data_IF_854280587593
#
_entry.id   IF_854280587593
#
_cell.length_a   1.000
_cell.length_b   1.000
_cell.length_c   1.000
_cell.angle_alpha   90.00
_cell.angle_beta   90.00
_cell.angle_gamma   90.00
#
_symmetry.space_group_name_H-M   'P 1'
#
loop_
_entity.id
_entity.type
_entity.pdbx_description
1 polymer ?
#
# COMPACT_ATOMS: atom_id res chain seq x y z
N UNK A 1 -0.40 0.41 -2.35
CA UNK A 1 -2.37 -0.16 -1.91
C UNK A 1 -2.43 -1.50 -3.08
N UNK A 2 -1.93 -1.83 -3.89
CA UNK A 2 -2.18 -3.16 -4.32
C UNK A 2 -2.42 -4.15 -3.78
N UNK A 3 -1.88 -4.61 -2.51
CA UNK A 3 -1.53 -5.52 -1.80
C UNK A 3 -3.32 -5.89 -0.89
N UNK A 4 -3.44 -4.73 -0.78
CA UNK A 4 -5.35 -4.43 -0.48
C UNK A 4 -6.09 -5.28 -1.33
N UNK A 5 -5.96 -5.33 -2.44
CA UNK A 5 -7.03 -6.14 -3.37
C UNK A 5 -7.13 -7.70 -2.55
N UNK A 6 -8.42 -7.26 -2.62
CA UNK A 6 -9.41 -8.68 -2.57
C UNK A 6 -10.59 -9.04 -3.43
N UNK A 7 -11.51 -9.96 -2.91
CA UNK A 7 -12.87 -10.21 -3.40
C UNK A 7 -13.45 -9.02 -3.05
N UNK A 8 -13.61 -8.35 -1.95
CA UNK A 8 -14.30 -7.24 -2.01
C UNK A 8 -13.53 -5.94 -2.17
N UNK A 9 -12.53 -5.84 -2.04
CA UNK A 9 -11.43 -4.59 -2.59
C UNK A 9 -10.89 -4.46 -3.81
N UNK A 10 -11.59 -3.28 -4.55
CA UNK A 10 -10.92 -2.79 -5.90
C UNK A 10 -9.99 -1.51 -5.57
N UNK A 11 -9.22 -1.29 -6.68
CA UNK A 11 -8.27 -0.22 -6.79
C UNK A 11 -8.81 0.71 -7.74
N UNK A 12 -9.31 2.02 -7.81
CA UNK A 12 -9.28 2.78 -9.16
C UNK A 12 -8.50 3.74 -8.86
N UNK A 13 -7.80 3.61 -10.16
CA UNK A 13 -6.33 4.69 -10.53
C UNK A 13 -6.75 5.94 -11.79
N UNK A 14 -7.44 6.71 -10.90
CA UNK A 14 -7.77 7.82 -11.22
C UNK A 14 -6.97 8.31 -12.37
N UNK A 15 -5.43 8.73 -12.41
CA UNK A 15 -4.82 9.09 -13.25
C UNK A 15 -4.38 8.10 -14.88
N UNK A 16 -4.74 6.42 -14.34
CA UNK A 16 -4.83 5.56 -15.34
C UNK A 16 -6.58 5.42 -16.16
N UNK A 17 -7.51 6.14 -15.36
CA UNK A 17 -9.06 5.56 -15.40
C UNK A 17 -9.24 4.37 -15.56
N UNK A 18 -7.85 3.41 -14.21
CA UNK A 18 -8.38 1.88 -14.50
C UNK A 18 -8.86 1.51 -13.64
N UNK A 19 -9.35 0.79 -13.03
CA UNK A 19 -9.92 -0.58 -11.92
C UNK A 19 -8.87 -1.44 -12.27
N UNK A 20 -8.35 -1.91 -10.98
CA UNK A 20 -7.86 -3.04 -10.54
C UNK A 20 -8.42 -4.21 -9.16
N UNK A 21 -8.81 -4.91 -10.06
CA UNK A 21 -9.53 -5.83 -9.48
C UNK A 21 -8.91 -7.21 -8.69
N UNK A 22 -9.01 -8.34 -8.15
CA UNK A 22 -8.45 -9.68 -8.00
C UNK A 22 -7.88 -10.24 -9.14
N UNK A 23 -9.41 -10.06 -10.12
CA UNK A 23 -9.11 -10.92 -11.24
C UNK A 23 -7.98 -10.22 -12.26
N UNK A 24 -7.56 -8.85 -12.24
CA UNK A 24 -6.88 -8.43 -13.17
C UNK A 24 -5.47 -7.64 -12.42
N UNK A 25 -5.53 -8.31 -11.32
CA UNK A 25 -4.33 -7.35 -10.89
C UNK A 25 -3.18 -8.08 -11.08
N UNK A 26 -3.00 -9.34 -11.18
CA UNK A 26 -1.81 -10.26 -11.45
C UNK A 26 -1.17 -9.45 -12.82
N UNK A 27 -1.80 -9.58 -13.43
CA UNK A 27 -1.90 -8.66 -15.33
C UNK A 27 -0.61 -7.86 -15.00
N UNK A 28 -1.06 -6.84 -14.23
CA UNK A 28 -0.25 -5.71 -13.95
C UNK A 28 0.73 -5.64 -12.85
N UNK A 29 0.40 -6.20 -11.98
CA UNK A 29 1.48 -6.44 -10.77
C UNK A 29 2.73 -7.56 -11.07
N UNK A 30 2.39 -8.48 -11.86
CA UNK A 30 2.89 -9.61 -12.10
C UNK A 30 3.28 -10.75 -11.08
N UNK A 31 2.31 -10.17 -9.70
CA UNK A 31 2.40 -11.06 -8.46
C UNK A 31 1.12 -11.30 -7.58
N UNK A 32 0.99 -12.28 -6.76
CA UNK A 32 -0.55 -12.15 -6.05
C UNK A 32 -0.78 -10.74 -5.06
N UNK A 33 -1.59 -9.92 -5.40
CA UNK A 33 -1.71 -9.17 -4.25
C UNK A 33 -1.06 -9.00 -2.99
N UNK A 34 -1.38 -10.29 -2.14
CA UNK A 34 -1.38 -10.63 -0.88
C UNK A 34 0.49 -10.58 -1.00
N UNK A 35 1.43 -10.89 -2.02
CA UNK A 35 2.69 -10.90 -2.05
C UNK A 35 3.04 -9.67 -2.38
N UNK A 36 2.36 -8.70 -3.03
CA UNK A 36 2.69 -7.12 -3.40
C UNK A 36 4.01 -6.71 -2.45
N UNK A 37 3.53 -6.62 -1.16
CA UNK A 37 4.03 -6.04 -0.07
C UNK A 37 5.87 -6.79 0.13
N UNK A 38 6.18 -8.01 -0.15
CA UNK A 38 7.22 -8.80 -0.38
C UNK A 38 7.97 -7.97 -1.13
N UNK A 39 7.52 -8.22 -2.95
CA UNK A 39 8.18 -7.66 -4.08
C UNK A 39 8.56 -6.38 -3.56
N UNK A 40 7.62 -5.23 -2.83
CA UNK A 40 8.12 -3.80 -2.70
C UNK A 40 9.12 -4.06 -1.68
N UNK A 41 9.09 -4.69 -1.00
CA UNK A 41 10.16 -4.45 0.21
C UNK A 41 11.71 -4.73 -0.20
N UNK A 42 11.71 -5.32 -1.32
CA UNK A 42 12.96 -6.12 -1.89
C UNK A 42 13.21 -4.72 -3.33
N UNK A 43 12.29 -4.49 -3.98
CA UNK A 43 12.78 -3.66 -4.98
C UNK A 43 13.00 -2.46 -4.57
N UNK A 44 12.08 -1.83 -3.18
CA UNK A 44 12.04 -0.40 -2.67
C UNK A 44 10.64 0.46 -3.37
N UNK A 45 11.05 1.57 -2.48
CA UNK A 45 9.91 2.65 -3.48
C UNK A 45 10.84 4.13 -3.38
N UNK A 46 11.25 4.45 -4.76
CA UNK A 46 11.45 5.38 -5.08
C UNK A 46 11.08 6.83 -5.17
N UNK A 47 9.21 6.40 -5.02
CA UNK A 47 8.53 8.05 -4.61
C UNK A 47 8.57 8.10 -2.91
N UNK A 48 9.07 6.81 -1.92
CA UNK A 48 8.64 7.01 -0.85
C UNK A 48 10.40 7.38 -0.22
N UNK A 49 11.14 7.28 -0.91
CA UNK A 49 12.80 7.45 -0.63
C UNK A 49 13.11 5.83 0.25
N UNK A 50 12.71 4.88 -0.44
CA UNK A 50 12.68 3.89 0.42
C UNK A 50 13.48 2.87 -0.53
N UNK A 51 15.16 2.71 -0.66
CA UNK A 51 16.03 2.18 -1.11
C UNK A 51 15.44 0.49 -1.52
N UNK A 52 15.45 -0.27 -2.29
CA UNK A 52 15.76 -2.03 -2.68
C UNK A 52 16.92 -2.69 -2.31
N UNK A 53 17.28 -3.36 -2.67
CA UNK A 53 18.39 -4.10 -3.25
C UNK A 53 19.21 -4.28 -4.49
N UNK A 54 20.13 -3.01 -4.69
CA UNK A 54 20.75 -3.04 -5.62
C UNK A 54 21.03 -4.09 -6.67
N UNK A 55 20.49 -4.19 -7.82
CA UNK A 55 20.89 -4.51 -8.81
C UNK A 55 19.71 -5.50 -8.66
N UNK A 56 18.59 -6.01 -8.02
CA UNK A 56 17.03 -6.74 -7.86
C UNK A 56 16.26 -5.97 -8.80
N UNK A 57 16.16 -6.88 -9.74
CA UNK A 57 14.63 -6.34 -10.47
C UNK A 57 13.56 -7.42 -10.41
N UNK A 58 12.49 -7.07 -10.92
CA UNK A 58 11.31 -7.75 -11.23
C UNK A 58 11.07 -9.13 -11.69
N UNK A 59 11.92 -9.09 -13.02
CA UNK A 59 12.26 -10.02 -13.60
C UNK A 59 13.11 -11.24 -12.64
N UNK A 60 13.85 -10.66 -12.09
CA UNK A 60 15.06 -11.79 -11.01
C UNK A 60 13.93 -12.26 -10.08
N UNK A 61 13.28 -11.40 -9.03
CA UNK A 61 12.18 -12.02 -8.63
C UNK A 61 11.32 -13.30 -9.20
N UNK A 62 10.44 -12.74 -9.94
CA UNK A 62 9.91 -13.67 -10.72
C UNK A 62 10.33 -14.91 -11.22
N UNK A 63 11.36 -14.91 -11.84
CA UNK A 63 12.22 -16.25 -11.72
C UNK A 63 12.64 -17.27 -10.60
N UNK A 64 13.23 -16.53 -9.60
CA UNK A 64 13.43 -17.48 -8.66
C UNK A 64 12.54 -16.89 -7.30
N UNK A 65 11.55 -16.86 -7.18
CA UNK A 65 10.31 -17.05 -6.58
C UNK A 65 9.11 -17.20 -7.20
N UNK A 66 8.84 -17.90 -7.98
CA UNK A 66 7.52 -18.06 -8.79
C UNK A 66 6.17 -18.16 -7.69
N UNK A 67 6.59 -19.18 -6.93
CA UNK A 67 5.54 -19.01 -5.81
C UNK A 67 4.83 -17.83 -5.34
N UNK A 68 5.11 -16.28 -5.31
CA UNK A 68 4.48 -15.23 -5.81
C UNK A 68 3.61 -14.83 -7.04
N UNK A 69 3.40 -15.70 -7.58
CA UNK A 69 2.53 -15.75 -8.77
C UNK A 69 1.39 -16.56 -8.15
N UNK A 70 1.23 -17.22 -7.65
CA UNK A 70 0.30 -18.49 -7.01
C UNK A 70 -0.07 -18.83 -5.82
N UNK A 71 0.93 -18.42 -4.63
CA UNK A 71 1.15 -19.31 -3.34
C UNK A 71 0.60 -17.54 -2.52
N UNK A 72 -0.83 -17.13 -1.81
CA UNK A 72 -1.02 -16.48 -1.27
C UNK A 72 -0.15 -16.71 0.06
N UNK A 73 0.52 -17.48 0.56
CA UNK A 73 1.28 -17.61 1.98
C UNK A 73 2.71 -17.30 1.92
N UNK A 74 3.39 -17.35 0.81
CA UNK A 74 4.40 -16.83 0.71
C UNK A 74 5.06 -15.59 1.67
N UNK A 75 6.09 -15.79 1.69
CA UNK A 75 6.74 -15.33 2.85
C UNK A 75 8.12 -14.69 3.08
N UNK A 76 8.65 -13.36 3.96
CA UNK A 76 9.74 -13.08 3.87
C UNK A 76 10.65 -14.00 4.09
N UNK A 77 10.18 -15.28 5.04
CA UNK A 77 11.58 -16.26 5.56
C UNK A 77 11.57 -17.10 4.01
N UNK A 78 10.67 -17.58 3.01
CA UNK A 78 10.75 -17.57 1.88
C UNK A 78 11.54 -17.36 0.98
N UNK A 79 11.71 -16.17 0.96
CA UNK A 79 13.21 -15.39 0.49
C UNK A 79 14.05 -15.68 0.71
N UNK A 80 14.42 -15.92 2.84
CA UNK A 80 15.81 -15.67 3.06
C UNK A 80 16.38 -17.21 2.59
N UNK A 81 15.49 -18.36 3.10
CA UNK A 81 15.95 -19.40 3.07
C UNK A 81 16.05 -20.27 1.27
N UNK A 82 15.43 -19.56 0.46
CA UNK A 82 16.15 -19.59 -0.63
C UNK A 82 17.31 -18.89 -1.04
N UNK A 83 17.48 -17.89 -0.43
CA UNK A 83 18.74 -16.94 -0.86
C UNK A 83 20.14 -17.99 0.27
N UNK A 84 20.09 -18.36 1.03
CA UNK A 84 20.87 -19.09 1.42
C UNK A 84 21.07 -20.36 0.80
N UNK A 85 20.02 -21.25 0.38
CA UNK A 85 20.57 -22.18 -0.41
C UNK A 85 21.18 -22.02 -1.12
N UNK A 86 20.62 -20.92 -2.05
CA UNK A 86 21.68 -20.26 -3.26
C UNK A 86 23.15 -20.41 -3.07
N UNK A 87 23.50 -19.95 -1.97
CA UNK A 87 24.68 -19.08 -1.91
C UNK A 87 25.69 -20.58 -1.29
N UNK A 88 25.14 -21.15 -0.87
CA UNK A 88 25.72 -22.06 -0.41
C UNK A 88 25.93 -23.37 -1.50
N UNK A 89 24.93 -23.16 -2.64
CA UNK A 89 25.07 -23.99 -3.92
C UNK A 89 26.28 -23.92 -4.91
N UNK A 90 26.50 -24.55 -5.83
CA UNK A 90 27.99 -24.79 -6.41
C UNK A 90 28.15 -23.53 -7.44
N UNK A 91 26.81 -22.62 -7.90
CA UNK A 91 27.12 -21.80 -8.93
C UNK A 91 26.22 -19.99 -8.11
N UNK A 92 26.98 -19.90 -7.29
CA UNK A 92 26.06 -18.54 -6.10
C UNK A 92 25.98 -17.68 -7.33
N UNK A 93 24.79 -17.16 -7.30
CA UNK A 93 24.50 -15.59 -7.89
C UNK A 93 24.76 -14.56 -6.69
N UNK A 94 25.51 -13.73 -6.89
CA UNK A 94 26.04 -12.53 -6.02
C UNK A 94 24.59 -12.04 -6.14
N UNK A 95 23.51 -12.11 -6.32
CA UNK A 95 22.27 -11.01 -5.77
C UNK A 95 22.02 -11.96 -4.74
N UNK A 96 21.94 -12.93 -4.23
CA UNK A 96 21.66 -13.86 -2.73
C UNK A 96 22.39 -12.83 -1.78
N UNK A 97 23.51 -12.95 -2.32
CA UNK A 97 24.69 -12.44 -1.47
C UNK A 97 24.31 -11.20 -0.91
N UNK A 98 23.66 -10.17 -1.58
CA UNK A 98 23.59 -8.99 -1.46
C UNK A 98 21.97 -8.80 -1.07
N UNK A 99 20.86 -9.80 -1.17
CA UNK A 99 19.98 -10.13 -0.51
C UNK A 99 20.41 -9.96 0.98
N UNK A 100 20.82 -11.21 1.52
CA UNK A 100 21.45 -11.15 2.64
C UNK A 100 21.78 -10.07 3.63
N UNK A 101 23.01 -9.59 2.69
CA UNK A 101 23.83 -8.63 3.38
C UNK A 101 23.06 -7.18 3.55
N UNK A 102 21.52 -6.88 2.49
CA UNK A 102 20.31 -6.16 3.08
C UNK A 102 19.28 -6.51 3.95
N UNK A 103 19.32 -7.53 4.80
CA UNK A 103 18.16 -8.16 5.08
C UNK A 103 17.48 -6.82 5.89
N UNK A 104 17.85 -6.78 6.94
CA UNK A 104 17.54 -5.53 7.82
C UNK A 104 16.77 -4.10 6.97
N UNK A 105 17.44 -3.85 5.83
CA UNK A 105 16.94 -2.66 5.33
C UNK A 105 15.57 -3.72 4.52
N UNK A 106 15.19 -4.90 4.09
CA UNK A 106 14.40 -5.51 3.44
C UNK A 106 13.52 -6.21 3.88
N UNK A 107 13.70 -6.09 5.66
CA UNK A 107 12.83 -6.48 6.92
C UNK A 107 12.24 -4.77 7.26
N UNK A 108 12.84 -3.31 7.50
CA UNK A 108 12.03 -2.64 7.54
C UNK A 108 11.62 -2.01 6.62
N UNK A 109 11.69 -2.09 5.53
CA UNK A 109 10.92 -1.40 4.34
C UNK A 109 9.51 -2.25 4.47
N UNK A 110 9.83 -3.80 4.42
CA UNK A 110 8.43 -4.58 4.35
C UNK A 110 7.34 -4.40 5.45
N UNK A 111 8.04 -3.99 6.55
CA UNK A 111 7.14 -3.10 8.23
C UNK A 111 6.96 -1.61 7.55
N UNK A 112 7.58 -0.28 7.51
CA UNK A 112 6.83 0.60 6.95
C UNK A 112 5.85 0.60 5.95
N UNK A 113 5.95 -0.71 4.97
CA UNK A 113 4.97 -0.58 3.77
C UNK A 113 3.74 -1.65 3.74
N UNK A 114 3.83 -2.33 5.33
CA UNK A 114 2.49 -3.59 4.99
C UNK A 114 1.79 -2.75 5.91
N UNK A 115 0.69 -2.36 4.92
CA UNK A 115 -0.90 -1.57 4.98
C UNK A 115 -1.88 -2.47 5.51
N UNK A 116 -1.49 -4.00 6.10
CA UNK A 116 -2.40 -5.19 6.55
C UNK A 116 -2.19 -5.05 8.17
N UNK A 117 -0.87 -4.81 8.99
CA UNK A 117 -0.74 -4.33 10.27
C UNK A 117 -0.75 -2.82 10.13
N UNK A 118 -1.59 -2.69 11.13
CA UNK A 118 -1.45 -1.18 11.82
C UNK A 118 -0.15 -0.72 12.49
N UNK A 119 0.09 0.23 12.91
CA UNK A 119 0.47 0.69 14.32
C UNK A 119 -0.06 1.03 14.99
N UNK A 120 -1.52 1.32 14.88
CA UNK A 120 -2.28 1.66 16.01
C UNK A 120 -2.90 0.39 16.54
N UNK A 121 -2.59 0.75 18.13
CA UNK A 121 -3.28 0.34 19.46
C UNK A 121 -5.01 -0.14 18.90
N UNK A 122 -5.67 -0.98 19.97
CA UNK A 122 -6.85 -1.22 20.06
C UNK A 122 -7.58 -0.40 20.47
N UNK A 123 -7.21 0.86 21.28
CA UNK A 123 -7.98 1.92 21.62
C UNK A 123 -7.73 2.78 20.31
N UNK A 124 -6.95 2.72 19.57
CA UNK A 124 -7.31 4.05 18.09
C UNK A 124 -8.09 3.12 17.39
N UNK A 125 -7.98 2.24 16.74
CA UNK A 125 -8.74 1.25 16.33
C UNK A 125 -9.83 1.43 16.88
N UNK A 126 -10.70 1.29 18.32
CA UNK A 126 -11.96 1.19 18.18
C UNK A 126 -12.16 3.33 17.96
N UNK A 127 -11.66 4.11 18.49
CA UNK A 127 -11.90 5.41 18.18
C UNK A 127 -12.03 5.43 16.70
N UNK A 128 -11.15 5.35 15.97
CA UNK A 128 -11.87 5.46 14.48
C UNK A 128 -12.69 4.82 14.42
N UNK A 129 -12.94 3.14 14.47
CA UNK A 129 -14.41 2.78 14.20
C UNK A 129 -15.86 2.95 14.39
N UNK A 130 -15.43 4.48 15.86
CA UNK A 130 -16.63 4.84 16.40
C UNK A 130 -17.08 6.01 15.79
N UNK A 131 -15.78 6.54 14.95
CA UNK A 131 -15.86 7.97 14.71
C UNK A 131 -17.11 7.32 12.98
N UNK A 132 -16.55 6.28 12.49
CA UNK A 132 -16.54 5.47 11.17
C UNK A 132 -18.20 5.34 11.09
N UNK A 133 -18.61 4.72 12.39
CA UNK A 133 -20.18 4.40 13.04
C UNK A 133 -21.24 5.37 13.29
N UNK A 134 -20.29 6.72 13.52
CA UNK A 134 -20.76 8.17 13.92
C UNK A 134 -21.88 8.36 12.64
N UNK A 135 -23.25 8.63 12.85
CA UNK A 135 -23.78 9.67 11.83
C UNK A 135 -22.99 10.99 11.51
N UNK A 136 -23.23 10.93 9.94
CA UNK A 136 -22.75 12.01 9.01
C UNK A 136 -23.14 13.23 9.79
N UNK A 137 -22.08 14.48 10.59
CA UNK A 137 -22.19 15.91 11.09
C UNK A 137 -23.17 16.38 9.69
N UNK A 138 -24.11 17.56 10.60
CA UNK A 138 -24.13 18.43 8.79
C UNK A 138 -23.26 19.14 9.03
N UNK A 139 -22.72 19.86 7.51
CA UNK A 139 -22.12 20.39 7.49
C UNK A 139 -21.75 21.84 7.98
N UNK A 140 -20.76 22.05 8.60
CA UNK A 140 -20.26 23.43 9.51
C UNK A 140 -19.25 24.52 8.23
N UNK A 141 -20.23 24.81 7.43
CA UNK A 141 -19.77 25.72 6.93
C UNK A 141 -19.28 26.99 6.95
N UNK A 142 -19.27 27.08 8.50
CA UNK A 142 -18.58 28.81 8.64
C UNK A 142 -17.44 28.30 9.64
N UNK A 143 -17.66 26.87 10.17
CA UNK A 143 -16.53 26.37 11.09
C UNK A 143 -15.17 25.88 9.44
N UNK A 144 -15.68 25.01 9.14
CA UNK A 144 -14.50 24.83 7.84
C UNK A 144 -14.12 26.10 7.17
N UNK A 145 -14.33 27.08 6.85
CA UNK A 145 -14.24 28.30 6.18
C UNK A 145 -13.32 29.47 7.14
N UNK A 146 -13.52 29.23 8.91
CA UNK A 146 -12.60 29.45 9.42
C UNK A 146 -11.38 28.87 9.77
N UNK A 147 -11.40 27.71 9.09
CA UNK A 147 -10.42 26.76 9.48
C UNK A 147 -9.31 26.38 8.25
N UNK A 148 -9.76 27.33 6.91
CA UNK A 148 -9.22 27.59 5.75
C UNK A 148 -8.54 28.55 6.25
N UNK A 149 -9.11 30.29 7.04
CA UNK A 149 -8.27 31.13 6.73
C UNK A 149 -7.66 30.87 8.17
N UNK A 150 -7.33 30.29 9.23
CA UNK A 150 -6.21 29.51 10.28
C UNK A 150 -5.36 29.17 9.53
N UNK A 151 -6.02 28.35 8.76
CA UNK A 151 -4.64 27.47 7.96
C UNK A 151 -3.70 28.11 6.77
N UNK A 152 -4.47 29.49 6.65
CA UNK A 152 -3.86 29.87 5.38
C UNK A 152 -4.18 29.41 4.32
N UNK A 153 -5.23 28.64 3.88
CA UNK A 153 -5.03 27.32 3.03
C UNK A 153 -5.69 28.52 2.19
N UNK A 154 -5.09 29.11 0.99
CA UNK A 154 -5.91 29.64 -0.62
C UNK A 154 -6.33 28.88 -1.50
N UNK A 155 -7.19 29.29 -2.49
CA UNK A 155 -7.04 28.55 -3.90
C UNK A 155 -7.63 27.31 -3.85
N UNK A 156 -8.66 26.98 -2.79
CA UNK A 156 -8.92 25.02 -2.74
C UNK A 156 -9.88 25.19 -3.78
N UNK A 157 -10.44 26.70 -4.42
CA UNK A 157 -11.13 26.37 -5.66
C UNK A 157 -12.04 27.50 -5.71
N UNK A 158 -11.94 28.11 -6.80
CA UNK A 158 -12.83 29.32 -7.31
C UNK A 158 -13.81 30.06 -6.52
N UNK A 159 -14.90 28.68 -6.27
CA UNK A 159 -16.02 28.79 -5.37
C UNK A 159 -16.32 27.49 -4.71
N UNK A 160 -15.82 28.30 -3.58
CA UNK A 160 -15.74 27.57 -2.04
C UNK A 160 -17.14 27.13 -1.79
N UNK A 161 -18.05 28.03 -1.84
CA UNK A 161 -19.14 27.58 -1.31
C UNK A 161 -19.86 26.51 -2.10
N UNK A 162 -19.64 27.11 -3.39
CA UNK A 162 -20.44 26.22 -4.48
C UNK A 162 -19.97 24.67 -4.33
N UNK A 163 -18.46 24.49 -4.15
CA UNK A 163 -18.01 23.12 -3.66
C UNK A 163 -18.36 22.86 -2.77
N UNK A 164 -19.09 23.21 -1.72
CA UNK A 164 -19.28 22.75 -0.44
C UNK A 164 -20.72 21.92 -0.38
N UNK A 165 -21.67 22.87 -1.26
CA UNK A 165 -23.20 22.20 -1.57
C UNK A 165 -22.57 20.74 -1.73
N UNK A 166 -21.93 19.74 -2.68
CA UNK A 166 -21.39 18.53 -2.85
C UNK A 166 -21.43 17.58 -1.83
N UNK A 167 -21.67 18.28 -0.35
CA UNK A 167 -21.25 17.64 0.86
C UNK A 167 -22.62 18.00 1.72
N UNK A 168 -23.60 18.31 0.97
CA UNK A 168 -24.76 18.83 2.39
C UNK A 168 -25.88 17.52 2.09
N UNK A 169 -25.75 17.27 0.87
CA UNK A 169 -26.66 15.53 0.79
C UNK A 169 -25.96 14.66 1.43
N UNK A 170 -24.75 14.72 2.11
CA UNK A 170 -24.10 13.17 2.82
C UNK A 170 -24.81 12.99 3.99
N UNK A 171 -25.52 13.67 4.51
CA UNK A 171 -26.24 13.11 5.90
C UNK A 171 -27.50 12.57 5.48
N UNK A 172 -27.74 12.48 4.47
CA UNK A 172 -28.72 11.77 3.42
C UNK A 172 -28.91 10.43 3.05
N UNK A 173 -27.69 9.90 2.60
CA UNK A 173 -27.18 9.00 1.82
C UNK A 173 -26.79 7.76 2.54
N UNK A 174 -26.73 8.44 4.09
CA UNK A 174 -26.12 7.18 5.36
C UNK A 174 -27.34 6.89 6.20
N UNK A 175 -28.18 6.50 6.05
CA UNK A 175 -29.46 5.69 6.55
C UNK A 175 -29.94 4.60 6.47
#
# INVERSE_FOLDING_TARGET
>A
FFQLIDKNIEIYAPVKKKTFTFDNALEEIKVLPQNYNIVKALLGDNSDNLPGVKGLGIKTILSEWKSFTYDPLASLNDVWDHCETQIDGEKPKKIFAKIIHNWERVMKNYELMNLHDSVLDNSEKNTILDIIKSPVPDLQTGAFLRLLDQDKIEGVTKNTEGWLENFRGLTTVIK
#
